data_IF_229789132136
#
_entry.id   IF_229789132136
#
_cell.length_a   1.000
_cell.length_b   1.000
_cell.length_c   1.000
_cell.angle_alpha   90.00
_cell.angle_beta   90.00
_cell.angle_gamma   90.00
#
_symmetry.space_group_name_H-M   'P 1'
#
loop_
_entity.id
_entity.type
_entity.pdbx_description
1 polymer ?
#
# COMPACT_ATOMS: atom_id res chain seq x y z
N UNK A 1 9.16 29.55 11.20
CA UNK A 1 7.72 29.18 12.01
C UNK A 1 7.12 28.36 10.77
N UNK A 2 7.09 27.33 10.88
CA UNK A 2 6.42 25.72 10.24
C UNK A 2 4.92 25.80 10.88
N UNK A 3 3.77 26.83 10.29
CA UNK A 3 2.31 26.72 10.20
C UNK A 3 2.15 25.33 11.17
N UNK A 4 0.95 25.27 11.68
CA UNK A 4 0.76 23.80 12.21
C UNK A 4 0.22 23.19 11.19
N UNK A 5 0.50 22.33 10.60
CA UNK A 5 0.04 20.79 9.56
C UNK A 5 -1.26 20.42 10.28
N UNK A 6 -2.61 21.38 10.00
CA UNK A 6 -3.43 20.64 10.01
C UNK A 6 -3.64 19.37 9.54
N UNK A 7 -3.47 18.14 9.93
CA UNK A 7 -3.48 16.85 9.47
C UNK A 7 -4.96 16.91 8.57
N UNK A 8 -4.61 17.21 7.67
CA UNK A 8 -6.10 16.95 6.32
C UNK A 8 -5.56 15.29 6.66
N UNK A 9 -7.02 14.97 7.07
CA UNK A 9 -7.53 13.64 6.88
C UNK A 9 -7.21 13.20 5.81
N UNK A 10 -6.60 11.79 5.67
CA UNK A 10 -6.48 11.18 4.15
C UNK A 10 -7.53 10.47 3.84
N UNK A 11 -8.06 10.81 2.45
CA UNK A 11 -9.22 10.91 1.91
C UNK A 11 -9.50 9.55 0.81
N UNK A 12 -10.35 8.94 1.99
CA UNK A 12 -9.86 7.53 1.30
C UNK A 12 -11.40 6.89 0.39
N UNK A 13 -10.15 6.47 -1.11
CA UNK A 13 -11.05 6.28 -2.00
C UNK A 13 -11.44 4.71 -2.55
N UNK A 14 -10.00 4.25 -2.45
CA UNK A 14 -10.46 2.40 -2.37
C UNK A 14 -9.37 2.18 -2.10
N UNK A 15 -9.70 1.00 -1.38
CA UNK A 15 -8.85 -0.04 -0.85
C UNK A 15 -8.65 -1.69 -1.34
N UNK A 16 -7.03 -1.86 -1.34
CA UNK A 16 -6.63 -3.02 -2.07
C UNK A 16 -5.84 -3.57 -1.21
N UNK A 17 -6.52 -5.35 -1.35
CA UNK A 17 -5.46 -5.96 -0.25
C UNK A 17 -4.65 -6.74 -0.89
N UNK A 18 -3.38 -6.86 -0.36
CA UNK A 18 -1.94 -7.54 -0.67
C UNK A 18 -2.40 -9.05 -1.18
N UNK A 19 -2.14 -9.26 -2.09
CA UNK A 19 -2.51 -10.89 -2.61
C UNK A 19 -1.39 -12.01 -1.57
N UNK A 20 -1.73 -13.18 -1.02
CA UNK A 20 -1.00 -14.24 -0.97
C UNK A 20 0.20 -14.22 -2.18
N UNK A 21 1.44 -14.46 -2.00
CA UNK A 21 2.01 -14.65 -3.04
C UNK A 21 2.32 -16.31 -4.16
N UNK A 22 1.00 -17.14 -4.06
CA UNK A 22 0.73 -17.72 -4.93
C UNK A 22 -0.63 -17.22 -5.50
N UNK A 23 -1.30 -16.36 -5.41
CA UNK A 23 -2.43 -15.60 -6.06
C UNK A 23 -2.06 -14.77 -7.28
N UNK A 24 -1.55 -15.28 -8.66
CA UNK A 24 -1.03 -14.38 -9.03
C UNK A 24 -2.43 -13.87 -10.12
N UNK A 25 -3.62 -14.08 -10.06
CA UNK A 25 -4.50 -13.28 -10.33
C UNK A 25 -4.95 -12.17 -10.17
N UNK A 26 -5.21 -12.58 -7.97
CA UNK A 26 -4.95 -10.90 -7.48
C UNK A 26 -3.86 -9.71 -7.49
N UNK A 27 -2.63 -10.61 -8.09
CA UNK A 27 -1.85 -9.71 -8.10
C UNK A 27 -1.19 -8.92 -9.52
N UNK A 28 -2.07 -9.68 -10.36
CA UNK A 28 -2.66 -8.96 -11.68
C UNK A 28 -3.16 -7.76 -11.58
N UNK A 29 -4.38 -7.56 -11.02
CA UNK A 29 -5.07 -6.88 -10.91
C UNK A 29 -4.59 -5.86 -9.78
N UNK A 30 -3.91 -5.94 -8.98
CA UNK A 30 -3.07 -5.00 -8.16
C UNK A 30 -1.83 -4.00 -8.90
N UNK A 31 -1.31 -4.62 -9.45
CA UNK A 31 -0.46 -4.41 -11.01
C UNK A 31 -1.02 -3.56 -11.69
N UNK A 32 -2.41 -3.78 -12.15
CA UNK A 32 -2.72 -2.86 -13.17
C UNK A 32 -3.73 -1.57 -11.80
N UNK A 33 -3.90 -1.49 -11.05
CA UNK A 33 -4.04 -0.24 -9.66
C UNK A 33 -2.97 0.00 -9.50
N UNK A 34 -1.94 0.18 -9.29
CA UNK A 34 -0.42 0.69 -8.49
C UNK A 34 0.11 1.63 -9.73
N UNK A 35 0.06 0.90 -11.50
CA UNK A 35 0.91 1.27 -12.62
C UNK A 35 2.45 1.64 -11.79
N UNK A 36 2.90 2.76 -12.27
CA UNK A 36 4.37 3.49 -12.27
C UNK A 36 4.63 3.47 -10.21
N UNK A 37 3.53 3.42 -9.86
CA UNK A 37 3.72 3.97 -8.08
C UNK A 37 4.06 2.54 -7.65
N UNK A 38 4.39 1.39 -7.96
CA UNK A 38 4.61 0.41 -7.17
C UNK A 38 5.95 -0.22 -8.08
N UNK A 39 6.93 -0.76 -7.21
CA UNK A 39 8.17 -1.70 -7.48
C UNK A 39 7.83 -3.02 -6.75
N UNK A 40 7.64 -3.92 -7.67
CA UNK A 40 8.01 -6.14 -7.71
C UNK A 40 9.14 -5.41 -6.52
N UNK A 41 9.08 -6.64 -5.18
CA UNK A 41 10.48 -7.19 -4.55
C UNK A 41 10.70 -8.00 -4.91
N UNK A 42 12.18 -9.00 -4.63
CA UNK A 42 12.64 -9.93 -4.58
C UNK A 42 11.97 -10.96 -4.02
N UNK A 43 11.60 -10.60 -2.73
CA UNK A 43 10.83 -11.38 -1.71
C UNK A 43 9.53 -11.82 -1.95
N UNK A 44 9.23 -13.02 -2.45
CA UNK A 44 7.55 -13.03 -2.70
C UNK A 44 6.46 -12.92 -1.68
N UNK A 45 5.36 -11.92 -2.33
CA UNK A 45 4.32 -11.56 -1.38
C UNK A 45 4.70 -10.14 -0.78
N UNK A 46 5.35 -9.57 -1.64
CA UNK A 46 5.80 -8.40 -0.98
C UNK A 46 6.17 -7.30 -2.26
N UNK A 47 5.37 -5.86 -1.93
CA UNK A 47 5.09 -5.11 -2.87
C UNK A 47 5.64 -3.83 -2.51
N UNK A 48 6.79 -3.02 -3.06
CA UNK A 48 7.27 -1.83 -2.63
C UNK A 48 6.12 -0.32 -3.31
N UNK A 49 5.42 0.40 -2.53
CA UNK A 49 4.46 1.50 -2.99
C UNK A 49 4.77 3.17 -2.82
N UNK A 50 4.76 3.67 -3.48
CA UNK A 50 5.29 5.56 -3.40
C UNK A 50 4.18 5.71 -2.86
N UNK A 51 4.23 6.19 -1.55
CA UNK A 51 3.33 7.18 -0.94
C UNK A 51 4.40 8.79 -0.78
N UNK A 52 2.87 9.58 -0.32
CA UNK A 52 3.76 11.03 -0.01
C UNK A 52 4.96 10.57 1.35
N UNK A 53 4.99 10.09 2.00
CA UNK A 53 6.43 9.99 3.01
C UNK A 53 7.70 9.38 2.76
N UNK A 54 7.39 8.58 1.51
CA UNK A 54 8.62 7.93 0.24
C UNK A 54 8.33 6.52 0.10
N UNK A 55 8.53 5.68 0.13
CA UNK A 55 8.54 4.43 -0.71
C UNK A 55 8.19 3.54 0.96
N UNK A 56 6.67 2.80 0.68
CA UNK A 56 6.15 2.10 1.75
C UNK A 56 5.89 0.44 1.39
N UNK A 57 6.60 -0.53 2.47
CA UNK A 57 6.51 -1.61 1.78
C UNK A 57 5.19 -2.44 2.49
N UNK A 58 4.57 -3.50 1.35
CA UNK A 58 3.25 -3.90 1.72
C UNK A 58 3.24 -5.16 1.73
N UNK A 59 3.37 -6.14 2.54
CA UNK A 59 3.12 -7.60 2.79
C UNK A 59 1.64 -8.34 2.45
N UNK A 60 1.71 -9.31 2.53
CA UNK A 60 0.56 -10.58 1.65
C UNK A 60 -0.30 -10.23 3.11
N UNK A 61 -1.60 -9.70 2.76
CA UNK A 61 -2.25 -9.30 4.10
C UNK A 61 -2.53 -7.96 4.38
N UNK A 62 -1.51 -7.14 4.14
CA UNK A 62 -1.27 -5.74 4.21
C UNK A 62 -2.68 -5.04 3.00
N UNK A 63 -3.35 -3.96 3.62
CA UNK A 63 -4.08 -3.30 2.75
C UNK A 63 -3.61 -1.86 2.09
N UNK A 64 -3.46 -1.30 0.60
CA UNK A 64 -2.57 -0.35 0.39
C UNK A 64 -4.14 0.77 -0.39
N UNK A 65 -4.09 1.37 0.45
CA UNK A 65 -5.24 2.13 0.39
C UNK A 65 -5.02 3.97 -0.43
N UNK A 66 -5.71 3.69 -1.59
CA UNK A 66 -5.72 4.59 -2.48
C UNK A 66 -6.43 6.01 -2.43
N UNK A 67 -6.23 7.22 -1.83
CA UNK A 67 -7.32 8.42 -1.72
C UNK A 67 -7.65 8.81 -2.97
N UNK A 68 -8.77 9.55 -3.02
CA UNK A 68 -9.48 10.36 -4.29
C UNK A 68 -8.69 11.32 -4.70
N UNK A 69 -7.41 12.04 -3.88
CA UNK A 69 -6.27 13.11 -4.11
C UNK A 69 -5.60 12.19 -5.15
N UNK A 70 -5.39 10.44 -5.38
CA UNK A 70 -4.21 9.83 -6.18
C UNK A 70 -3.19 9.88 -5.07
N UNK A 71 -2.88 9.72 -3.56
CA UNK A 71 -2.64 9.62 -3.20
C UNK A 71 -1.78 7.85 -2.55
N UNK A 72 -1.26 6.78 -2.25
CA UNK A 72 -1.04 6.02 -1.61
C UNK A 72 -1.23 5.42 -0.44
N UNK A 73 -1.33 4.75 0.27
CA UNK A 73 -1.36 4.89 2.10
C UNK A 73 -1.36 3.25 2.04
N UNK A 74 -0.38 2.85 2.52
CA UNK A 74 -0.32 1.46 3.37
C UNK A 74 -0.66 1.58 4.65
N UNK A 75 -1.96 0.34 5.04
CA UNK A 75 -2.86 0.16 6.22
C UNK A 75 -1.98 -1.60 6.43
N UNK A 76 -0.84 -1.47 7.18
CA UNK A 76 -0.66 -2.69 7.66
C UNK A 76 -1.55 -3.46 8.33
N UNK A 77 -1.60 -4.64 7.65
CA UNK A 77 -2.86 -5.73 8.49
C UNK A 77 -1.95 -6.15 9.97
N UNK A 78 -1.61 -5.66 11.12
CA UNK A 78 -0.77 -6.77 11.96
C UNK A 78 -0.85 -7.93 12.10
N UNK A 79 0.19 -8.57 11.55
CA UNK A 79 0.53 -9.77 11.85
C UNK A 79 1.63 -9.68 13.81
N UNK A 80 0.62 -9.75 14.54
CA UNK A 80 1.19 -10.18 15.60
C UNK A 80 1.54 -11.62 15.27
N UNK A 81 2.82 -11.84 14.65
CA UNK A 81 3.50 -13.15 14.85
C UNK A 81 3.55 -13.54 16.34
N UNK A 82 3.17 -14.39 16.75
CA UNK A 82 3.36 -14.70 18.10
C UNK A 82 4.65 -14.69 18.82
N UNK A 83 4.86 -13.70 19.94
CA UNK A 83 6.41 -14.13 20.36
C UNK A 83 6.02 -15.24 21.07
#
# INVERSE_FOLDING_TARGET
MRSARSTAAFDHGAALRVPPANDTRSWHKLWAWLGDDAQAMTEAGAVQVCTPQGWAIAQAGDWIVLSVSGDFHVAHSGRVWDA
#
